data_IF_254385067930
#
_entry.id   IF_254385067930
#
_cell.length_a   1.000
_cell.length_b   1.000
_cell.length_c   1.000
_cell.angle_alpha   90.00
_cell.angle_beta   90.00
_cell.angle_gamma   90.00
#
_symmetry.space_group_name_H-M   'P 1'
#
loop_
_entity.id
_entity.type
_entity.pdbx_description
1 polymer ?
#
# COMPACT_ATOMS: atom_id res chain seq x y z
N UNK A 1 10.41 -61.74 -86.06
CA UNK A 1 10.38 -60.65 -86.39
C UNK A 1 10.41 -59.59 -85.04
N UNK A 2 11.23 -58.47 -85.25
CA UNK A 2 11.08 -57.18 -84.48
C UNK A 2 11.93 -57.37 -82.76
N UNK A 3 12.84 -56.91 -82.36
CA UNK A 3 13.32 -55.71 -81.75
C UNK A 3 13.16 -55.17 -80.88
N UNK A 4 14.22 -55.59 -79.17
CA UNK A 4 14.86 -53.97 -79.08
C UNK A 4 14.05 -53.24 -78.15
N UNK A 5 15.02 -53.44 -76.92
CA UNK A 5 15.06 -51.90 -75.60
C UNK A 5 14.39 -52.31 -74.34
N UNK A 6 15.20 -52.81 -73.41
CA UNK A 6 16.54 -51.71 -73.22
C UNK A 6 15.75 -50.61 -72.14
N UNK A 7 16.17 -50.76 -70.52
CA UNK A 7 15.96 -49.65 -69.52
C UNK A 7 15.91 -49.91 -68.12
N UNK A 8 17.02 -50.20 -67.28
CA UNK A 8 17.55 -48.85 -66.50
C UNK A 8 16.54 -48.40 -64.64
N UNK A 9 17.03 -49.54 -64.23
CA UNK A 9 17.87 -49.09 -62.76
C UNK A 9 16.66 -48.47 -61.56
N UNK A 10 16.59 -48.30 -60.31
CA UNK A 10 17.47 -47.92 -59.40
C UNK A 10 16.74 -48.70 -57.95
N UNK A 11 18.01 -49.01 -57.05
CA UNK A 11 18.13 -49.38 -55.87
C UNK A 11 18.12 -48.06 -55.30
N UNK A 12 17.17 -47.85 -53.83
CA UNK A 12 16.91 -47.23 -52.66
C UNK A 12 17.06 -47.99 -51.54
N UNK A 13 17.33 -48.14 -50.67
CA UNK A 13 17.64 -48.32 -49.14
C UNK A 13 16.46 -47.87 -48.28
N UNK A 14 15.66 -48.74 -47.52
CA UNK A 14 14.72 -48.18 -46.44
C UNK A 14 15.70 -47.80 -45.42
N UNK A 15 16.40 -46.69 -44.94
CA UNK A 15 16.27 -46.47 -43.73
C UNK A 15 15.00 -45.85 -43.10
N UNK A 16 14.58 -46.26 -42.03
CA UNK A 16 13.62 -46.17 -41.09
C UNK A 16 14.08 -44.95 -40.18
N UNK A 17 14.18 -43.96 -40.28
CA UNK A 17 14.01 -42.93 -39.24
C UNK A 17 13.28 -42.65 -38.28
N UNK A 18 13.76 -43.02 -36.99
CA UNK A 18 13.34 -42.68 -35.95
C UNK A 18 12.45 -41.28 -36.03
N UNK A 19 11.48 -41.13 -36.07
CA UNK A 19 10.21 -40.47 -35.84
C UNK A 19 10.35 -40.02 -34.64
N UNK A 20 11.19 -39.17 -33.70
CA UNK A 20 11.44 -38.30 -32.22
C UNK A 20 9.85 -37.38 -32.31
N UNK A 21 9.08 -37.72 -31.75
CA UNK A 21 7.96 -36.67 -31.70
C UNK A 21 8.65 -35.56 -30.90
N UNK A 22 8.71 -34.56 -31.82
CA UNK A 22 9.56 -33.13 -31.07
C UNK A 22 7.99 -32.87 -30.65
N UNK A 23 7.94 -32.84 -29.21
CA UNK A 23 6.80 -31.89 -28.42
C UNK A 23 6.96 -30.33 -28.73
N UNK A 24 6.57 -29.87 -29.97
CA UNK A 24 6.35 -28.98 -29.66
C UNK A 24 5.17 -28.49 -28.74
N UNK A 25 5.16 -27.99 -27.53
CA UNK A 25 4.95 -26.96 -26.24
C UNK A 25 5.33 -26.54 -25.57
N UNK A 26 6.99 -26.55 -25.12
CA UNK A 26 7.67 -25.39 -24.48
C UNK A 26 7.73 -24.14 -25.05
N UNK A 27 6.90 -22.88 -25.01
CA UNK A 27 7.26 -21.43 -25.54
C UNK A 27 8.99 -21.36 -24.79
N UNK A 28 9.45 -20.62 -25.58
CA UNK A 28 11.19 -19.75 -25.17
C UNK A 28 10.99 -18.99 -23.72
N UNK A 29 12.00 -18.56 -23.79
CA UNK A 29 11.75 -17.57 -22.38
C UNK A 29 10.47 -16.22 -22.57
N UNK A 30 9.99 -16.47 -20.90
CA UNK A 30 9.05 -15.44 -21.09
C UNK A 30 8.84 -15.30 -19.13
N UNK A 31 8.38 -14.32 -19.51
CA UNK A 31 7.39 -13.62 -18.31
C UNK A 31 6.48 -13.87 -17.70
N UNK A 32 6.03 -14.62 -16.36
CA UNK A 32 4.59 -14.83 -16.41
C UNK A 32 4.55 -14.11 -15.00
N UNK A 33 3.16 -13.18 -15.35
CA UNK A 33 2.50 -12.60 -14.07
C UNK A 33 1.34 -12.98 -13.37
N UNK A 34 0.90 -13.54 -12.16
CA UNK A 34 -0.65 -13.18 -12.01
C UNK A 34 -1.71 -13.04 -12.48
N UNK A 35 -1.66 -11.85 -12.34
CA UNK A 35 -2.52 -10.39 -12.75
C UNK A 35 -2.70 -9.78 -14.03
N UNK A 36 -2.84 -9.38 -14.86
CA UNK A 36 -3.32 -8.86 -16.17
C UNK A 36 -4.81 -8.44 -16.17
N UNK A 37 -4.76 -6.97 -16.51
CA UNK A 37 -4.28 -6.03 -15.92
C UNK A 37 -4.42 -6.08 -14.10
N UNK A 38 -3.69 -5.16 -13.16
CA UNK A 38 -3.33 -5.49 -11.82
C UNK A 38 -3.20 -4.15 -10.70
N UNK A 39 -4.45 -3.98 -9.99
CA UNK A 39 -4.30 -2.97 -9.32
C UNK A 39 -2.93 -2.07 -8.40
N UNK A 40 -2.77 -0.92 -8.67
CA UNK A 40 -1.05 -0.51 -8.02
C UNK A 40 -1.45 -0.87 -6.61
N UNK A 41 -2.13 -0.95 -5.87
CA UNK A 41 -2.18 -1.60 -4.31
C UNK A 41 -2.46 -3.14 -4.18
N UNK A 42 -2.48 -3.61 -5.67
CA UNK A 42 -2.21 -5.44 -5.19
C UNK A 42 -1.03 -5.79 -5.29
N UNK A 43 -0.68 -6.75 -4.70
CA UNK A 43 0.73 -7.31 -5.47
C UNK A 43 0.63 -8.18 -6.72
N UNK A 44 1.46 -8.47 -7.62
CA UNK A 44 1.64 -9.17 -8.75
C UNK A 44 2.55 -10.12 -8.38
N UNK A 45 2.27 -11.32 -8.69
CA UNK A 45 3.51 -12.81 -8.17
C UNK A 45 4.14 -12.94 -10.03
N UNK A 46 5.83 -12.63 -10.05
CA UNK A 46 6.55 -12.50 -11.10
C UNK A 46 7.15 -13.94 -10.83
N UNK A 47 7.04 -14.58 -12.42
CA UNK A 47 7.76 -15.95 -12.70
C UNK A 47 8.20 -15.63 -14.29
N UNK A 48 9.63 -15.91 -14.19
CA UNK A 48 10.59 -16.00 -15.65
C UNK A 48 10.50 -17.34 -15.91
N UNK A 49 10.15 -18.12 -16.46
CA UNK A 49 10.21 -19.37 -17.16
C UNK A 49 10.66 -19.49 -18.46
N UNK A 50 11.34 -21.24 -18.89
CA UNK A 50 11.93 -21.09 -19.75
C UNK A 50 13.19 -20.77 -19.85
N UNK A 51 13.99 -20.31 -19.56
CA UNK A 51 15.27 -19.41 -19.16
C UNK A 51 16.44 -20.69 -19.40
N UNK A 52 17.77 -20.39 -20.20
CA UNK A 52 18.97 -20.80 -20.17
C UNK A 52 19.47 -21.00 -18.72
N UNK A 53 19.25 -22.38 -17.92
CA UNK A 53 19.72 -22.79 -16.98
C UNK A 53 21.62 -22.24 -16.72
N UNK A 54 21.75 -22.01 -15.67
CA UNK A 54 23.55 -21.95 -15.05
C UNK A 54 23.51 -20.62 -14.95
N UNK A 55 23.00 -19.76 -15.56
CA UNK A 55 23.29 -18.76 -16.45
C UNK A 55 22.53 -17.62 -14.97
N UNK A 56 23.10 -15.43 -15.60
CA UNK A 56 22.01 -14.78 -14.58
C UNK A 56 21.33 -14.53 -15.80
N UNK A 57 20.02 -13.92 -15.16
CA UNK A 57 18.92 -13.13 -15.47
C UNK A 57 18.88 -11.77 -14.91
N UNK A 58 19.03 -10.73 -15.90
CA UNK A 58 18.94 -9.19 -15.33
C UNK A 58 17.29 -8.81 -15.86
N UNK A 59 16.95 -8.62 -14.47
CA UNK A 59 15.09 -8.09 -14.88
C UNK A 59 14.80 -6.92 -14.75
N UNK A 60 14.83 -6.05 -15.73
CA UNK A 60 14.53 -4.55 -15.72
C UNK A 60 12.98 -4.26 -15.47
N UNK A 61 12.32 -3.36 -14.83
CA UNK A 61 11.17 -2.35 -15.14
C UNK A 61 11.80 -1.03 -15.25
N UNK A 62 10.45 -0.69 -16.51
CA UNK A 62 10.55 0.41 -16.90
C UNK A 62 9.01 1.00 -16.56
N UNK A 63 9.02 2.41 -16.89
CA UNK A 63 7.88 3.24 -16.95
C UNK A 63 8.15 4.25 -17.49
N UNK A 64 7.44 4.75 -18.97
CA UNK A 64 7.46 5.28 -19.72
C UNK A 64 6.27 6.88 -19.44
N UNK A 65 7.34 7.86 -19.94
CA UNK A 65 6.80 9.30 -19.10
C UNK A 65 5.85 9.71 -20.22
N UNK A 66 5.05 8.60 -21.32
CA UNK A 66 4.17 9.30 -22.43
C UNK A 66 3.42 10.04 -21.63
N UNK A 67 2.67 9.25 -20.34
CA UNK A 67 1.16 9.64 -19.33
C UNK A 67 1.65 10.60 -18.96
N UNK A 68 2.64 11.24 -18.42
CA UNK A 68 3.09 11.87 -17.07
C UNK A 68 4.31 13.28 -17.31
N UNK A 69 4.81 13.38 -18.78
CA UNK A 69 5.19 14.60 -18.83
C UNK A 69 6.50 14.85 -18.33
N UNK A 70 7.11 13.76 -17.59
CA UNK A 70 8.25 13.91 -16.25
C UNK A 70 9.83 12.98 -17.19
N UNK A 71 10.34 12.85 -16.75
CA UNK A 71 11.27 11.84 -16.70
C UNK A 71 11.00 10.28 -16.49
N UNK A 72 12.10 9.41 -17.41
CA UNK A 72 11.44 7.44 -17.52
C UNK A 72 12.27 7.42 -15.59
N UNK A 73 11.69 6.17 -15.68
CA UNK A 73 11.44 5.69 -14.19
C UNK A 73 12.33 4.12 -14.66
N UNK A 74 12.75 3.82 -13.92
CA UNK A 74 13.66 2.10 -14.02
C UNK A 74 13.92 1.64 -12.58
N UNK A 75 14.52 0.47 -12.77
CA UNK A 75 14.56 -0.34 -11.77
C UNK A 75 15.04 -1.54 -12.48
N UNK A 76 16.14 -2.10 -11.69
CA UNK A 76 16.53 -3.74 -11.95
C UNK A 76 17.36 -4.69 -11.06
N UNK A 77 16.81 -5.68 -10.59
CA UNK A 77 17.31 -6.82 -10.41
C UNK A 77 18.32 -8.36 -10.80
N UNK A 78 18.81 -8.71 -10.80
CA UNK A 78 19.92 -9.91 -11.15
C UNK A 78 19.77 -10.97 -10.68
N UNK A 79 19.27 -12.37 -11.25
CA UNK A 79 19.05 -13.35 -10.65
C UNK A 79 19.94 -14.79 -10.98
N UNK A 80 20.12 -15.58 -10.52
CA UNK A 80 21.01 -16.95 -10.53
C UNK A 80 19.80 -17.36 -11.38
N UNK A 81 20.09 -18.27 -12.65
CA UNK A 81 18.89 -18.84 -13.33
C UNK A 81 19.18 -20.60 -12.98
N UNK A 82 18.71 -20.95 -11.99
CA UNK A 82 18.86 -22.69 -11.29
C UNK A 82 18.43 -23.45 -12.40
N UNK A 83 19.15 -24.80 -12.74
CA UNK A 83 18.52 -25.83 -13.34
C UNK A 83 17.19 -26.16 -14.01
N UNK A 84 16.29 -25.39 -13.00
CA UNK A 84 14.20 -25.63 -13.62
C UNK A 84 14.76 -24.69 -15.10
N UNK A 85 15.63 -23.38 -14.79
CA UNK A 85 15.05 -22.62 -16.04
C UNK A 85 14.28 -21.48 -15.24
N UNK A 86 13.61 -21.97 -14.08
CA UNK A 86 12.71 -20.99 -13.37
C UNK A 86 13.26 -20.14 -12.67
N UNK A 87 12.84 -19.09 -12.44
CA UNK A 87 13.57 -17.76 -11.31
C UNK A 87 11.60 -17.67 -10.74
N UNK A 88 11.28 -17.45 -9.28
CA UNK A 88 10.50 -17.33 -8.83
C UNK A 88 11.14 -15.56 -7.87
N UNK A 89 9.98 -14.79 -8.37
CA UNK A 89 10.40 -13.51 -7.99
C UNK A 89 9.76 -13.08 -5.93
N UNK A 90 9.09 -13.94 -5.38
CA UNK A 90 8.40 -14.06 -4.37
C UNK A 90 9.77 -14.94 -3.37
N UNK A 91 10.35 -15.97 -4.22
CA UNK A 91 10.85 -16.52 -3.09
C UNK A 91 12.65 -16.32 -3.34
N UNK A 92 12.93 -16.24 -4.53
CA UNK A 92 14.61 -16.10 -4.89
C UNK A 92 14.73 -15.20 -4.53
N UNK A 93 16.18 -14.97 -3.89
CA UNK A 93 16.81 -13.97 -3.64
C UNK A 93 17.48 -13.17 -5.02
N UNK A 94 17.84 -11.98 -4.95
CA UNK A 94 18.96 -11.03 -5.85
C UNK A 94 20.23 -11.48 -5.56
N UNK A 95 21.01 -11.73 -6.99
CA UNK A 95 22.13 -11.45 -6.64
C UNK A 95 22.85 -9.98 -6.65
N UNK A 96 21.90 -9.22 -7.46
CA UNK A 96 21.80 -7.93 -7.48
C UNK A 96 21.24 -7.33 -7.56
N UNK A 97 20.32 -6.06 -6.52
CA UNK A 97 19.12 -5.40 -6.56
C UNK A 97 19.50 -4.33 -5.33
N UNK A 98 18.76 -3.41 -5.42
CA UNK A 98 18.49 -1.99 -4.32
C UNK A 98 17.92 -3.02 -3.57
N UNK A 99 17.27 -3.66 -3.14
CA UNK A 99 16.86 -4.64 -1.87
C UNK A 99 17.80 -5.95 -2.10
N UNK A 100 17.60 -6.49 -0.87
CA UNK A 100 18.60 -7.95 -0.54
C UNK A 100 17.60 -9.28 0.21
N UNK A 101 16.72 -9.21 0.35
CA UNK A 101 15.35 -10.16 0.32
C UNK A 101 15.00 -10.31 -0.69
N UNK A 102 14.49 -11.61 -1.10
CA UNK A 102 13.49 -12.01 -2.06
C UNK A 102 12.09 -11.50 -2.26
N UNK A 103 11.59 -10.69 -2.61
CA UNK A 103 10.67 -9.47 -2.80
C UNK A 103 9.69 -9.40 -4.87
N UNK A 104 8.63 -10.46 -4.44
CA UNK A 104 8.34 -10.50 -6.01
C UNK A 104 7.49 -9.10 -6.44
N UNK A 105 7.87 -7.92 -5.65
CA UNK A 105 7.40 -6.34 -5.81
C UNK A 105 8.47 -5.56 -5.65
N UNK A 106 9.85 -5.99 -5.50
CA UNK A 106 10.81 -5.55 -5.21
C UNK A 106 11.16 -4.77 -6.54
N UNK A 107 10.97 -4.65 -7.88
CA UNK A 107 11.11 -4.48 -9.08
C UNK A 107 10.02 -3.32 -9.07
N UNK A 108 9.02 -2.96 -8.59
CA UNK A 108 7.76 -2.06 -8.66
C UNK A 108 8.06 -0.77 -7.92
N UNK A 109 8.38 -1.20 -6.57
CA UNK A 109 8.61 -0.15 -5.69
C UNK A 109 9.92 0.40 -5.54
N UNK A 110 10.88 -0.04 -6.21
CA UNK A 110 11.82 0.46 -6.47
C UNK A 110 12.67 1.32 -7.51
N UNK A 111 11.23 1.58 -8.21
CA UNK A 111 11.65 2.48 -9.51
C UNK A 111 12.06 4.11 -9.21
N UNK A 112 13.34 4.05 -9.66
CA UNK A 112 13.84 5.50 -9.87
C UNK A 112 13.54 6.32 -10.86
N UNK A 113 13.66 7.53 -10.96
CA UNK A 113 13.71 8.56 -11.70
C UNK A 113 15.58 8.49 -12.63
N UNK A 114 15.64 8.77 -13.38
CA UNK A 114 16.88 8.62 -14.31
C UNK A 114 17.68 9.65 -13.89
N UNK A 115 17.21 10.77 -12.85
CA UNK A 115 17.80 11.77 -12.40
C UNK A 115 18.26 11.21 -10.96
N UNK A 116 17.32 9.72 -10.51
CA UNK A 116 17.36 9.99 -8.69
C UNK A 116 16.89 10.38 -8.16
N UNK A 117 15.84 11.24 -8.28
CA UNK A 117 14.50 11.94 -7.54
C UNK A 117 13.55 10.70 -7.33
N UNK A 118 12.87 10.99 -6.43
CA UNK A 118 12.31 9.97 -5.23
C UNK A 118 11.33 10.24 -5.87
N UNK A 119 9.84 9.38 -5.71
CA UNK A 119 8.87 9.38 -6.13
C UNK A 119 7.97 10.03 -4.76
N UNK A 120 6.87 11.05 -5.19
CA UNK A 120 6.55 12.38 -4.37
C UNK A 120 5.01 12.57 -4.64
N UNK A 121 4.69 12.41 -6.54
CA UNK A 121 3.31 12.50 -6.36
C UNK A 121 2.39 11.05 -6.29
N UNK A 122 1.68 11.63 -5.00
CA UNK A 122 0.30 10.22 -5.29
C UNK A 122 -0.12 10.04 -6.59
N UNK A 123 -0.43 11.25 -7.37
CA UNK A 123 -1.57 11.32 -8.36
C UNK A 123 -0.60 10.45 -9.58
N UNK A 124 0.50 10.26 -9.61
CA UNK A 124 1.48 9.70 -10.38
C UNK A 124 1.22 8.24 -10.28
N UNK A 125 1.89 8.05 -8.82
CA UNK A 125 2.02 6.85 -8.27
C UNK A 125 1.03 6.05 -7.99
N UNK A 126 -0.27 6.43 -7.51
CA UNK A 126 -1.45 5.72 -7.02
C UNK A 126 -2.67 5.95 -8.05
N UNK A 127 -3.07 7.50 -8.05
CA UNK A 127 -3.93 7.48 -8.76
C UNK A 127 -3.86 6.91 -10.49
N UNK A 128 -2.67 7.35 -11.09
CA UNK A 128 -2.82 6.96 -12.56
C UNK A 128 -2.63 5.98 -12.64
N UNK A 129 -3.28 4.85 -13.81
CA UNK A 129 -3.10 3.63 -14.02
C UNK A 129 -1.24 3.93 -15.21
N UNK A 130 -0.36 3.04 -14.80
CA UNK A 130 0.83 2.76 -15.34
C UNK A 130 1.16 1.69 -16.36
N UNK A 131 1.87 2.06 -17.14
CA UNK A 131 2.04 0.72 -17.70
C UNK A 131 3.61 0.54 -17.57
N UNK A 132 3.94 -0.39 -17.20
CA UNK A 132 5.16 -1.07 -16.61
C UNK A 132 5.72 -2.45 -17.71
N UNK A 133 6.85 -1.70 -18.41
CA UNK A 133 7.45 -2.79 -19.17
C UNK A 133 8.64 -3.53 -18.25
N UNK A 134 8.26 -4.82 -18.37
CA UNK A 134 9.56 -5.83 -17.85
C UNK A 134 10.25 -6.22 -19.10
N UNK A 135 11.64 -6.34 -19.17
CA UNK A 135 12.62 -6.76 -19.63
C UNK A 135 13.30 -7.51 -19.14
N UNK A 136 13.41 -9.25 -19.39
CA UNK A 136 14.44 -9.95 -18.90
C UNK A 136 16.05 -10.07 -19.86
N UNK A 137 17.06 -10.05 -19.70
CA UNK A 137 18.28 -9.74 -20.12
C UNK A 137 19.00 -11.10 -19.98
N UNK A 138 19.86 -11.02 -20.59
CA UNK A 138 20.84 -12.76 -20.22
C UNK A 138 21.78 -12.30 -21.89
N UNK A 139 23.31 -12.15 -20.73
CA UNK A 139 24.32 -11.75 -21.94
C UNK A 139 24.01 -9.95 -22.16
N UNK A 140 23.30 -9.39 -21.91
CA UNK A 140 22.71 -8.32 -22.24
C UNK A 140 21.99 -8.43 -23.54
N UNK A 141 21.41 -9.47 -23.84
CA UNK A 141 20.65 -9.74 -24.71
C UNK A 141 19.17 -9.73 -24.39
N UNK A 142 17.99 -8.95 -24.80
CA UNK A 142 16.83 -9.27 -24.30
C UNK A 142 16.32 -10.74 -24.74
N UNK A 143 15.86 -11.79 -23.75
CA UNK A 143 14.96 -12.71 -24.19
C UNK A 143 13.77 -13.03 -23.83
N UNK A 144 12.77 -11.44 -23.19
CA UNK A 144 11.95 -11.89 -22.91
C UNK A 144 11.32 -10.43 -22.34
N UNK A 145 9.89 -9.90 -22.49
CA UNK A 145 9.54 -9.04 -22.45
C UNK A 145 8.20 -9.18 -22.08
N UNK A 146 7.50 -8.76 -21.10
CA UNK A 146 6.09 -8.07 -20.69
C UNK A 146 5.63 -6.57 -20.46
N UNK A 147 4.58 -6.40 -20.83
CA UNK A 147 3.81 -4.91 -20.38
C UNK A 147 2.97 -5.54 -19.22
N UNK A 148 2.91 -4.96 -17.75
CA UNK A 148 1.78 -4.97 -17.14
C UNK A 148 1.18 -3.74 -16.60
N UNK A 149 -0.15 -3.65 -16.68
CA UNK A 149 -0.91 -2.43 -16.63
C UNK A 149 -1.25 -2.36 -14.94
N UNK A 150 -0.38 -1.41 -14.20
CA UNK A 150 -0.94 -1.74 -12.76
C UNK A 150 -2.24 0.12 -12.35
N UNK A 151 -3.51 -0.52 -13.02
CA UNK A 151 -4.83 0.39 -12.42
C UNK A 151 -4.49 1.18 -11.33
N UNK A 152 -4.79 2.73 -11.99
CA UNK A 152 -4.73 3.78 -10.54
C UNK A 152 -6.03 3.55 -9.70
N UNK A 153 -5.62 4.08 -8.50
CA UNK A 153 -6.82 4.47 -7.70
C UNK A 153 -7.94 5.33 -7.97
N UNK A 154 -7.23 5.84 -8.92
CA UNK A 154 -8.54 7.44 -9.36
C UNK A 154 -9.87 6.41 -10.47
N UNK A 155 -9.31 5.37 -11.15
CA UNK A 155 -9.88 4.49 -11.90
C UNK A 155 -11.35 3.61 -11.23
N UNK A 156 -10.45 3.27 -9.55
CA UNK A 156 -11.00 1.93 -8.73
C UNK A 156 -11.80 2.34 -7.85
N UNK A 157 -11.45 3.63 -7.02
CA UNK A 157 -11.73 4.27 -6.27
C UNK A 157 -12.42 5.62 -6.89
N UNK A 158 -13.10 6.25 -7.18
CA UNK A 158 -13.86 7.32 -7.74
C UNK A 158 -14.28 8.29 -6.38
N UNK A 159 -13.75 9.44 -6.19
CA UNK A 159 -14.28 10.39 -5.04
C UNK A 159 -15.54 10.81 -5.68
N UNK A 160 -16.29 11.09 -4.33
CA UNK A 160 -17.31 12.43 -4.44
C UNK A 160 -16.71 13.70 -2.98
N UNK A 161 -16.57 14.70 -3.58
CA UNK A 161 -16.57 15.97 -2.80
C UNK A 161 -17.83 15.67 -1.59
N UNK A 162 -17.88 16.03 -0.10
CA UNK A 162 -18.64 16.23 0.71
C UNK A 162 -19.00 17.16 1.09
N UNK A 163 -19.64 18.24 0.57
CA UNK A 163 -19.95 20.06 1.66
C UNK A 163 -21.40 19.88 2.12
N UNK A 164 -21.23 19.11 3.48
CA UNK A 164 -22.78 19.27 4.61
C UNK A 164 -22.17 19.85 5.75
N UNK A 165 -23.45 20.42 6.48
CA UNK A 165 -22.88 20.91 8.12
C UNK A 165 -22.23 20.44 8.92
N UNK A 166 -20.87 21.20 8.65
CA UNK A 166 -19.55 21.06 9.30
C UNK A 166 -18.53 19.92 8.63
N UNK A 167 -19.10 19.40 7.42
CA UNK A 167 -18.70 18.62 6.98
C UNK A 167 -18.03 19.06 5.49
N UNK A 168 -16.35 18.79 5.57
CA UNK A 168 -15.73 19.23 4.67
C UNK A 168 -14.51 17.67 3.80
N UNK A 169 -14.87 16.96 3.28
CA UNK A 169 -13.70 15.87 2.55
C UNK A 169 -14.39 15.13 1.18
N UNK A 170 -13.51 14.25 1.24
CA UNK A 170 -13.89 13.35 -0.12
C UNK A 170 -14.24 11.81 0.17
N UNK A 171 -15.50 11.56 -0.04
CA UNK A 171 -15.93 9.93 0.38
C UNK A 171 -15.82 9.11 -1.24
N UNK A 172 -15.23 8.04 -0.34
CA UNK A 172 -14.55 6.96 -1.63
C UNK A 172 -15.59 5.68 -1.47
N UNK A 173 -16.69 5.42 -2.47
CA UNK A 173 -17.44 4.30 -2.64
C UNK A 173 -16.90 3.41 -3.00
N UNK A 174 -16.79 2.31 -2.88
CA UNK A 174 -16.26 0.78 -3.53
C UNK A 174 -17.04 0.73 -4.94
N UNK A 175 -16.18 0.47 -6.03
CA UNK A 175 -16.67 1.00 -7.03
C UNK A 175 -17.22 -0.59 -7.56
N UNK A 176 -17.03 -1.57 -6.71
CA UNK A 176 -17.79 -2.96 -6.59
C UNK A 176 -18.50 -2.83 -5.93
N UNK A 177 -20.13 -2.29 -6.18
CA UNK A 177 -21.25 -2.04 -5.24
C UNK A 177 -20.81 -2.93 -4.25
N UNK A 178 -21.29 -2.73 -2.67
CA UNK A 178 -21.56 -3.36 -1.30
C UNK A 178 -22.21 -4.11 -1.44
N UNK A 179 -22.19 -5.86 -1.73
CA UNK A 179 -23.39 -6.93 -1.74
C UNK A 179 -23.97 -7.18 -0.07
N UNK A 180 -23.91 -6.28 0.87
CA UNK A 180 -24.39 -6.09 2.12
C UNK A 180 -23.55 -5.38 2.97
N UNK A 181 -24.19 -4.31 3.80
CA UNK A 181 -24.00 -3.63 5.07
C UNK A 181 -22.33 -4.25 5.37
N UNK A 182 -21.36 -3.64 5.56
CA UNK A 182 -20.07 -3.69 6.15
C UNK A 182 -19.19 -2.46 6.45
N UNK A 183 -17.80 -2.76 7.23
CA UNK A 183 -17.40 -2.06 7.64
C UNK A 183 -17.11 -0.33 6.87
N UNK A 184 -16.90 0.56 7.67
CA UNK A 184 -16.59 2.05 6.41
C UNK A 184 -15.32 2.64 7.71
N UNK A 185 -14.75 3.71 7.16
CA UNK A 185 -13.57 4.56 7.81
C UNK A 185 -13.88 5.75 7.43
N UNK A 186 -13.68 6.29 8.84
CA UNK A 186 -13.60 7.95 8.82
C UNK A 186 -12.07 8.12 8.73
N UNK A 187 -11.40 8.94 7.89
CA UNK A 187 -10.06 8.84 7.90
C UNK A 187 -9.41 10.45 7.50
N UNK A 188 -9.03 10.99 8.97
CA UNK A 188 -8.17 11.86 9.03
C UNK A 188 -7.31 12.32 8.23
N UNK A 189 -7.75 13.17 7.20
CA UNK A 189 -6.74 13.96 6.12
C UNK A 189 -6.37 15.46 6.35
N UNK A 190 -5.35 15.93 6.06
CA UNK A 190 -4.71 17.27 6.26
C UNK A 190 -4.29 17.77 7.38
N UNK A 191 -3.58 16.45 8.39
CA UNK A 191 -3.09 16.75 9.55
C UNK A 191 -1.35 16.99 9.68
N UNK A 192 -1.36 16.80 8.73
CA UNK A 192 0.15 17.54 8.19
C UNK A 192 0.30 18.95 7.42
N UNK A 193 1.44 19.55 7.12
CA UNK A 193 1.62 20.35 6.08
C UNK A 193 2.00 19.74 4.95
N UNK A 194 1.77 19.68 3.31
CA UNK A 194 2.41 19.11 2.48
C UNK A 194 2.39 17.62 1.99
N UNK A 195 1.77 17.25 3.09
CA UNK A 195 1.20 15.70 2.90
C UNK A 195 -0.15 15.14 3.10
N UNK A 196 -0.92 15.32 2.08
CA UNK A 196 -1.81 14.55 1.91
C UNK A 196 -2.22 12.82 1.58
N UNK A 197 -2.22 12.83 3.39
CA UNK A 197 -2.08 10.85 3.66
C UNK A 197 -3.33 10.54 3.77
N UNK A 198 -4.32 11.51 3.93
CA UNK A 198 -5.28 10.93 4.26
C UNK A 198 -6.49 10.09 3.01
N UNK A 199 -6.42 11.07 1.86
CA UNK A 199 -7.30 11.08 1.05
C UNK A 199 -6.48 9.49 -0.13
N UNK A 200 -4.90 9.38 -0.18
CA UNK A 200 -4.65 8.10 -0.20
C UNK A 200 -5.13 6.41 0.44
N UNK A 201 -4.84 6.82 1.84
CA UNK A 201 -5.52 5.75 2.62
C UNK A 201 -7.14 5.74 2.44
N UNK A 202 -8.17 6.77 1.90
CA UNK A 202 -9.13 6.39 2.12
C UNK A 202 -9.79 5.75 0.46
N UNK A 203 -9.06 6.20 -0.64
CA UNK A 203 -8.79 5.60 -1.96
C UNK A 203 -8.10 4.28 -1.86
N UNK A 204 -7.72 3.93 -1.30
CA UNK A 204 -6.80 2.30 -1.03
C UNK A 204 -7.88 1.51 -0.71
N UNK A 205 -8.93 1.94 0.78
CA UNK A 205 -9.50 1.25 1.67
C UNK A 205 -10.75 1.32 0.82
N UNK A 206 -11.52 2.29 -0.16
CA UNK A 206 -12.24 1.52 -0.59
C UNK A 206 -12.26 0.64 -2.17
N UNK A 207 -10.74 1.11 -2.65
CA UNK A 207 -10.35 -0.04 -3.53
C UNK A 207 -9.91 -1.36 -3.19
N UNK A 208 -10.29 -1.88 -1.88
CA UNK A 208 -10.30 -2.85 -1.08
C UNK A 208 -11.72 -3.27 -0.80
N UNK A 209 -12.49 -2.17 -0.96
CA UNK A 209 -13.87 -2.58 -0.75
C UNK A 209 -14.79 -2.11 0.45
N UNK A 210 -14.12 -1.34 1.13
CA UNK A 210 -14.66 -0.39 2.35
C UNK A 210 -14.76 0.95 2.40
N UNK A 211 -15.54 1.47 1.99
CA UNK A 211 -16.32 2.91 1.70
C UNK A 211 -15.59 3.78 3.04
N UNK A 212 -15.32 4.56 2.45
CA UNK A 212 -14.16 5.90 3.42
C UNK A 212 -14.44 6.95 3.37
N UNK A 213 -14.36 7.63 4.02
CA UNK A 213 -14.59 9.20 4.09
C UNK A 213 -12.95 10.23 4.45
N UNK A 214 -12.50 11.02 3.66
CA UNK A 214 -11.41 11.72 3.82
C UNK A 214 -12.16 12.51 4.46
N UNK A 215 -11.92 12.60 5.92
CA UNK A 215 -12.47 14.20 6.89
C UNK A 215 -10.88 15.24 6.63
N UNK A 216 -11.59 16.33 5.44
CA UNK A 216 -10.52 17.30 5.97
C UNK A 216 -10.72 18.42 7.48
N UNK A 217 -9.54 17.77 7.93
CA UNK A 217 -9.60 17.70 9.62
C UNK A 217 -9.43 19.39 9.66
N UNK A 218 -8.79 20.21 9.26
CA UNK A 218 -9.10 21.41 9.67
C UNK A 218 -9.51 22.69 8.69
N UNK A 219 -10.74 21.78 7.63
CA UNK A 219 -11.00 22.60 6.68
C UNK A 219 -10.64 22.85 5.08
N UNK A 220 -10.94 23.16 4.16
CA UNK A 220 -10.54 23.48 2.83
C UNK A 220 -8.99 24.05 2.77
N UNK A 221 -8.34 23.39 1.79
CA UNK A 221 -7.11 24.42 1.17
C UNK A 221 -7.73 25.70 0.89
N UNK A 222 -7.40 26.92 1.45
CA UNK A 222 -7.13 28.15 0.96
C UNK A 222 -7.99 29.02 3.03
N UNK A 223 -8.73 27.82 3.47
CA UNK A 223 -8.94 29.32 4.67
C UNK A 223 -7.89 29.63 5.53
N UNK A 224 -8.08 30.98 5.81
CA UNK A 224 -6.84 31.83 6.43
C UNK A 224 -6.30 31.71 7.29
N UNK A 225 -7.44 31.12 7.95
CA UNK A 225 -6.68 31.11 9.56
C UNK A 225 -6.41 29.71 9.38
N UNK A 226 -5.24 29.35 10.03
CA UNK A 226 -4.32 27.72 10.60
C UNK A 226 -4.94 27.75 11.47
N UNK A 227 -6.52 26.62 11.12
CA UNK A 227 -7.08 26.54 12.68
C UNK A 227 -6.52 24.81 12.87
N UNK A 228 -5.55 24.58 14.21
CA UNK A 228 -5.38 23.56 14.66
C UNK A 228 -5.80 22.96 15.88
N UNK A 229 -7.05 23.72 15.99
CA UNK A 229 -7.88 22.40 16.96
C UNK A 229 -9.23 22.00 15.98
N UNK A 230 -9.52 20.25 16.61
CA UNK A 230 -10.89 20.14 15.70
C UNK A 230 -11.77 20.25 16.65
N UNK A 231 -12.92 20.84 15.98
CA UNK A 231 -14.51 20.56 17.14
C UNK A 231 -14.82 19.13 17.05
N UNK A 232 -15.09 18.52 17.79
CA UNK A 232 -15.40 17.20 17.73
C UNK A 232 -17.08 17.25 17.53
N UNK A 233 -17.59 17.79 17.15
CA UNK A 233 -19.17 18.29 16.52
C UNK A 233 -18.92 17.71 15.15
N UNK A 234 -17.22 18.74 14.61
CA UNK A 234 -17.35 18.29 13.02
C UNK A 234 -17.04 16.57 12.80
N UNK A 235 -16.64 15.82 13.49
CA UNK A 235 -16.07 14.65 13.73
C UNK A 235 -17.03 13.47 14.16
N UNK A 236 -18.27 13.86 14.56
CA UNK A 236 -19.76 13.46 15.13
C UNK A 236 -20.26 13.41 14.27
N UNK A 237 -20.74 14.59 13.35
CA UNK A 237 -21.53 15.21 11.90
C UNK A 237 -20.51 13.90 10.94
N UNK A 238 -19.35 13.91 10.94
CA UNK A 238 -18.83 12.95 10.04
C UNK A 238 -18.86 11.83 9.88
N UNK A 239 -19.15 11.13 11.25
CA UNK A 239 -19.40 9.80 12.02
C UNK A 239 -20.97 9.58 11.89
N UNK A 240 -21.71 9.98 12.01
CA UNK A 240 -23.15 10.09 11.36
C UNK A 240 -23.46 10.47 9.84
N UNK A 241 -22.68 10.86 9.25
CA UNK A 241 -23.20 10.88 8.00
C UNK A 241 -22.31 9.61 7.11
N UNK A 242 -21.24 9.44 7.63
CA UNK A 242 -20.66 8.07 6.93
C UNK A 242 -21.39 6.95 7.50
N UNK A 243 -22.28 6.42 8.41
CA UNK A 243 -22.96 5.20 8.97
C UNK A 243 -24.75 5.09 8.60
N UNK A 244 -24.75 6.59 7.85
CA UNK A 244 -26.16 6.95 6.72
C UNK A 244 -25.91 6.47 5.18
N UNK A 245 -24.70 6.06 5.24
CA UNK A 245 -24.10 5.99 3.68
C UNK A 245 -24.79 4.48 3.21
N UNK A 246 -25.34 4.26 2.08
CA UNK A 246 -25.94 3.02 1.44
C UNK A 246 -24.49 1.95 1.88
N UNK A 247 -24.51 0.69 2.16
CA UNK A 247 -23.72 -0.64 1.98
C UNK A 247 -22.93 -0.21 3.47
N UNK A 248 -22.91 0.58 4.30
CA UNK A 248 -22.03 0.79 5.62
C UNK A 248 -23.31 -0.15 6.55
N UNK A 249 -22.26 -0.75 7.04
CA UNK A 249 -22.89 -1.27 9.07
C UNK A 249 -22.36 -0.18 9.85
N UNK A 250 -23.66 0.54 10.22
CA UNK A 250 -23.34 1.58 11.15
C UNK A 250 -22.76 0.99 12.67
N UNK A 251 -22.52 -0.13 12.95
CA UNK A 251 -22.48 -0.50 13.92
C UNK A 251 -20.35 -1.11 13.92
N UNK A 252 -19.87 -0.89 12.38
CA UNK A 252 -18.67 -1.44 12.43
C UNK A 252 -17.95 -0.36 11.44
N UNK A 253 -17.97 1.08 11.82
CA UNK A 253 -17.57 2.06 11.84
C UNK A 253 -16.08 2.09 12.02
N UNK A 254 -15.07 2.67 11.85
CA UNK A 254 -13.38 2.65 11.78
C UNK A 254 -13.17 4.15 11.95
N UNK A 255 -12.01 4.59 12.26
CA UNK A 255 -11.23 5.75 12.35
C UNK A 255 -9.81 5.53 11.92
N UNK A 256 -9.35 6.41 11.21
CA UNK A 256 -8.21 6.28 10.45
C UNK A 256 -6.88 7.45 10.68
N UNK A 257 -6.34 7.69 11.78
CA UNK A 257 -5.37 8.70 11.27
C UNK A 257 -3.88 8.55 11.68
N UNK A 258 -2.60 8.60 10.52
CA UNK A 258 -1.73 8.26 10.65
C UNK A 258 -0.77 9.95 11.02
N UNK A 259 0.02 9.73 11.77
CA UNK A 259 1.33 10.63 12.48
C UNK A 259 0.31 11.43 13.19
N UNK A 260 0.82 12.95 13.00
CA UNK A 260 -0.64 14.07 13.97
C UNK A 260 -2.18 13.47 13.54
N UNK A 261 -2.80 12.61 13.34
CA UNK A 261 -3.54 11.87 12.91
C UNK A 261 -3.98 10.88 13.86
N UNK A 262 -3.12 10.17 14.29
CA UNK A 262 -3.11 8.81 15.04
C UNK A 262 -3.73 9.38 16.25
N UNK A 263 -3.59 10.44 16.64
CA UNK A 263 -3.95 10.61 18.25
C UNK A 263 -5.33 11.17 18.41
N UNK A 264 -6.02 11.61 17.45
CA UNK A 264 -6.68 11.95 16.68
C UNK A 264 -8.39 11.08 16.59
N UNK A 265 -7.23 10.20 15.86
CA UNK A 265 -8.23 9.01 15.54
C UNK A 265 -8.74 7.79 16.66
N UNK A 266 -7.76 7.74 17.92
CA UNK A 266 -7.84 6.95 19.13
C UNK A 266 -8.39 8.12 19.66
N UNK A 267 -8.32 9.05 19.97
CA UNK A 267 -9.19 10.28 20.75
C UNK A 267 -10.80 9.88 20.28
N UNK A 268 -11.00 9.77 19.07
CA UNK A 268 -12.20 9.79 18.53
C UNK A 268 -12.72 7.89 18.87
N UNK A 269 -12.40 7.22 18.52
CA UNK A 269 -12.59 5.63 19.15
C UNK A 269 -12.81 5.85 20.58
N UNK A 270 -12.67 6.26 21.12
CA UNK A 270 -12.27 6.34 22.78
C UNK A 270 -13.45 7.07 23.12
N UNK A 271 -13.72 8.18 22.88
CA UNK A 271 -14.40 9.38 23.47
C UNK A 271 -15.76 8.75 22.63
N UNK A 272 -16.00 8.49 21.46
CA UNK A 272 -17.16 7.80 21.05
C UNK A 272 -17.44 6.50 20.72
N UNK A 273 -17.22 5.61 21.65
CA UNK A 273 -17.29 3.90 21.85
C UNK A 273 -18.81 3.61 20.81
N UNK A 274 -19.95 4.44 21.19
CA UNK A 274 -21.09 4.50 20.58
C UNK A 274 -20.94 5.05 18.66
N UNK A 275 -20.26 5.39 18.46
CA UNK A 275 -20.64 5.64 17.30
C UNK A 275 -19.73 4.77 16.67
N UNK A 276 -18.09 4.54 17.08
CA UNK A 276 -16.60 3.98 15.94
C UNK A 276 -16.52 2.58 16.69
N UNK A 277 -16.26 1.66 16.27
CA UNK A 277 -16.13 0.19 16.37
C UNK A 277 -14.45 0.20 16.93
N UNK A 278 -13.98 0.35 15.87
CA UNK A 278 -12.41 0.20 15.80
C UNK A 278 -11.41 1.27 15.48
N UNK A 279 -10.21 1.00 15.50
CA UNK A 279 -9.25 2.60 14.98
C UNK A 279 -8.14 2.08 14.26
N UNK A 280 -7.54 2.58 13.66
CA UNK A 280 -6.14 2.90 12.83
C UNK A 280 -5.26 3.49 12.68
N UNK A 281 -3.52 4.16 13.56
CA UNK A 281 -3.58 4.65 14.01
C UNK A 281 -1.82 4.19 13.72
N UNK A 282 -1.67 4.28 12.75
CA UNK A 282 -0.24 4.12 12.74
C UNK A 282 1.06 5.44 12.74
N UNK A 283 2.32 5.49 13.19
CA UNK A 283 3.41 6.32 13.77
C UNK A 283 3.11 7.53 14.05
N UNK A 284 1.61 7.65 14.95
CA UNK A 284 2.06 8.86 15.91
C UNK A 284 1.35 8.60 17.01
N UNK A 285 1.22 9.67 18.23
CA UNK A 285 1.29 9.37 19.81
C UNK A 285 0.03 8.93 20.32
N UNK A 286 -0.56 7.83 21.25
CA UNK A 286 -1.02 7.41 21.70
C UNK A 286 -2.24 7.76 22.58
N UNK A 287 -1.49 9.46 22.64
CA UNK A 287 -2.28 10.76 23.54
C UNK A 287 -1.89 11.69 22.67
N UNK A 288 -3.32 12.45 23.29
CA UNK A 288 -3.17 13.80 22.43
C UNK A 288 -2.30 14.47 23.19
N UNK A 289 -1.52 15.18 21.81
CA UNK A 289 -0.73 16.24 22.45
C UNK A 289 -0.82 17.56 21.86
N UNK A 290 -0.60 18.74 22.85
CA UNK A 290 -1.01 20.24 22.45
C UNK A 290 0.19 20.63 21.83
N UNK A 291 -0.21 21.14 20.31
CA UNK A 291 0.63 21.46 19.67
C UNK A 291 1.67 22.91 20.43
N UNK A 292 2.95 22.75 19.59
CA UNK A 292 4.32 23.97 20.43
C UNK A 292 3.73 25.30 19.51
N UNK A 293 4.03 26.09 19.49
CA UNK A 293 5.14 26.93 20.40
C UNK A 293 3.88 27.33 21.24
N UNK A 294 2.77 27.53 21.19
CA UNK A 294 1.87 28.26 22.19
C UNK A 294 0.81 26.80 22.49
N UNK A 295 1.15 25.93 23.55
CA UNK A 295 -0.03 24.74 23.65
C UNK A 295 -1.64 25.07 23.36
N UNK A 296 -2.47 24.83 21.90
CA UNK A 296 -3.55 24.92 21.84
C UNK A 296 -4.03 23.79 22.34
N UNK A 297 -5.41 23.19 22.40
CA UNK A 297 -6.01 22.18 21.96
C UNK A 297 -5.89 21.18 20.84
N UNK A 298 -5.64 20.02 20.81
CA UNK A 298 -5.97 19.18 19.92
C UNK A 298 -7.34 18.88 18.94
N UNK A 299 -7.93 19.10 20.24
CA UNK A 299 -9.88 18.47 20.20
C UNK A 299 -10.16 19.79 20.95
N UNK A 300 -11.28 20.01 20.67
CA UNK A 300 -12.69 20.65 21.36
C UNK A 300 -13.63 20.25 21.67
N UNK A 301 -14.62 19.87 22.87
CA UNK A 301 -15.70 19.38 22.87
C UNK A 301 -16.74 20.87 23.48
N UNK A 302 -18.10 21.18 22.58
CA UNK A 302 -18.72 22.13 23.37
C UNK A 302 -17.70 23.64 23.30
N UNK A 303 -17.06 23.58 22.65
CA UNK A 303 -15.59 24.50 22.93
C UNK A 303 -14.75 25.03 24.03
N UNK A 304 -14.64 23.60 24.86
CA UNK A 304 -14.03 23.24 26.23
C UNK A 304 -12.69 22.32 25.33
N UNK A 305 -11.46 23.23 26.08
CA UNK A 305 -10.42 21.84 25.39
C UNK A 305 -10.53 20.48 26.15
N UNK A 306 -10.17 19.82 25.53
CA UNK A 306 -9.93 18.61 25.82
C UNK A 306 -8.33 18.40 26.23
N UNK A 307 -8.47 17.46 27.40
CA UNK A 307 -6.74 17.70 28.16
C UNK A 307 -5.57 16.97 27.22
N UNK A 308 -4.69 17.56 26.67
CA UNK A 308 -3.62 17.03 26.14
C UNK A 308 -1.88 17.14 27.00
N UNK A 309 -1.40 16.55 26.36
CA UNK A 309 0.46 16.72 27.19
C UNK A 309 1.15 17.53 26.47
N UNK A 310 1.65 18.18 27.11
CA UNK A 310 2.71 19.12 26.32
C UNK A 310 4.21 18.51 25.67
N UNK A 311 4.31 18.48 24.44
CA UNK A 311 5.17 17.81 23.48
C UNK A 311 5.15 16.16 23.87
N UNK A 312 6.47 15.23 23.20
CA UNK A 312 6.29 13.92 23.21
C UNK A 312 6.98 12.88 23.78
N UNK A 313 7.86 13.57 24.22
CA UNK A 313 8.95 12.99 25.06
C UNK A 313 8.50 12.40 26.27
N UNK A 314 7.90 12.81 26.99
CA UNK A 314 7.52 11.86 28.34
C UNK A 314 6.07 11.14 28.35
N UNK A 315 6.51 9.69 27.76
CA UNK A 315 5.68 8.76 27.95
C UNK A 315 5.39 8.14 29.21
N UNK A 316 3.84 7.96 29.47
CA UNK A 316 3.54 7.69 30.70
C UNK A 316 2.13 6.55 30.62
N UNK A 317 1.48 5.68 31.50
CA UNK A 317 0.24 5.80 31.31
C UNK A 317 -0.80 6.29 31.68
N UNK A 318 -0.43 7.66 31.92
CA UNK A 318 -1.69 9.05 32.58
C UNK A 318 -1.26 9.37 30.94
N UNK A 319 -0.38 9.20 30.33
CA UNK A 319 0.01 10.60 28.71
C UNK A 319 -0.99 9.91 27.49
N UNK A 320 -1.09 8.32 27.58
CA UNK A 320 -2.41 7.53 26.85
C UNK A 320 -3.33 7.79 26.78
N UNK A 321 -4.29 7.36 25.60
CA UNK A 321 -5.71 7.47 25.62
C UNK A 321 -6.14 6.27 26.41
N UNK A 322 -7.09 6.09 26.84
CA UNK A 322 -8.01 5.05 27.58
C UNK A 322 -8.25 3.78 26.34
N UNK A 323 -7.81 3.34 25.99
CA UNK A 323 -7.87 2.20 24.72
C UNK A 323 -8.85 0.89 24.67
N UNK A 324 -9.33 1.24 26.41
CA UNK A 324 -9.67 -0.24 26.82
C UNK A 324 -11.18 0.50 26.70
N UNK A 325 -11.78 1.68 26.44
CA UNK A 325 -13.09 2.07 25.76
C UNK A 325 -13.36 1.61 24.19
N UNK A 326 -12.37 1.00 23.81
CA UNK A 326 -12.62 0.99 22.00
C UNK A 326 -12.98 -0.52 21.72
N UNK A 327 -14.38 -0.64 21.65
CA UNK A 327 -14.91 -1.91 21.44
C UNK A 327 -14.50 -3.11 20.47
N UNK A 328 -13.71 -2.32 19.36
CA UNK A 328 -13.35 -3.62 18.49
C UNK A 328 -12.00 -3.29 18.48
N UNK A 329 -11.29 -3.93 17.15
CA UNK A 329 -9.83 -3.85 16.92
C UNK A 329 -9.15 -2.84 16.76
N UNK A 330 -7.93 -2.51 17.59
CA UNK A 330 -6.92 -1.46 17.31
C UNK A 330 -5.90 -1.73 17.00
N UNK A 331 -5.19 -1.20 15.48
CA UNK A 331 -4.09 -1.40 14.95
C UNK A 331 -3.12 -0.03 15.33
N UNK A 332 -2.25 -0.48 15.80
CA UNK A 332 -1.00 0.56 16.41
C UNK A 332 0.50 0.25 15.28
N UNK A 333 1.00 1.47 15.00
CA UNK A 333 2.18 0.89 14.31
C UNK A 333 3.09 1.84 14.76
N UNK A 334 4.83 1.48 14.98
CA UNK A 334 5.24 2.27 15.32
C UNK A 334 7.26 2.29 14.09
N UNK A 335 7.72 2.97 13.99
CA UNK A 335 8.73 3.22 13.13
C UNK A 335 10.11 3.12 13.94
N UNK A 336 11.20 2.50 13.89
CA UNK A 336 12.64 2.49 14.73
C UNK A 336 13.77 3.41 13.96
N UNK A 337 13.17 3.94 13.01
CA UNK A 337 13.83 4.99 12.41
C UNK A 337 13.13 6.35 11.82
N UNK A 338 12.06 6.49 12.75
CA UNK A 338 11.29 7.71 12.37
C UNK A 338 12.01 8.96 12.82
N UNK A 339 11.96 9.51 11.49
CA UNK A 339 12.54 10.56 11.94
C UNK A 339 11.65 12.14 12.34
N UNK A 340 10.47 12.14 12.53
CA UNK A 340 9.46 12.52 12.85
C UNK A 340 9.03 12.41 14.47
N UNK A 341 9.16 11.13 15.10
CA UNK A 341 8.69 10.95 16.23
C UNK A 341 9.77 9.51 16.35
N UNK A 342 10.91 9.79 17.17
CA UNK A 342 11.72 9.27 17.31
C UNK A 342 11.56 8.09 18.49
N UNK A 343 10.20 8.33 19.39
CA UNK A 343 10.00 7.52 20.13
C UNK A 343 8.77 6.97 20.45
N UNK A 344 8.32 6.85 19.05
CA UNK A 344 6.75 6.21 18.59
C UNK A 344 6.70 4.79 19.25
N UNK A 345 8.14 4.26 18.76
CA UNK A 345 7.56 2.58 19.59
C UNK A 345 7.22 2.86 21.26
N UNK A 346 7.74 3.40 21.75
CA UNK A 346 7.49 3.63 23.88
C UNK A 346 6.22 4.78 23.96
N UNK A 347 5.41 5.22 22.60
CA UNK A 347 3.38 5.57 22.83
C UNK A 347 3.06 4.35 22.67
N UNK A 348 3.62 3.46 21.29
CA UNK A 348 2.62 2.09 21.29
C UNK A 348 2.73 1.28 22.14
N UNK A 349 4.04 0.70 23.12
CA UNK A 349 4.47 -0.16 24.20
C UNK A 349 3.33 0.61 25.22
N UNK A 350 3.19 1.92 25.67
CA UNK A 350 2.82 2.35 26.81
C UNK A 350 1.36 2.06 26.55
N UNK A 351 0.92 2.20 25.10
CA UNK A 351 -0.62 2.08 24.79
C UNK A 351 -1.23 0.69 25.07
N UNK A 352 -0.22 -0.64 23.92
CA UNK A 352 -0.22 -1.31 24.08
C UNK A 352 -0.48 -2.38 25.81
N UNK A 353 0.53 -1.79 26.67
CA UNK A 353 0.32 -2.27 28.21
C UNK A 353 -0.91 -2.09 29.21
N UNK A 354 -1.95 -1.31 28.53
CA UNK A 354 -3.22 -0.82 28.77
C UNK A 354 -4.26 -1.15 28.24
N UNK A 355 -4.17 -2.14 26.83
CA UNK A 355 -5.10 -2.81 26.32
C UNK A 355 -5.23 -3.92 26.70
N UNK A 356 -6.26 -4.83 27.19
CA UNK A 356 -6.38 -6.19 27.28
C UNK A 356 -6.23 -6.91 25.60
N UNK A 357 -5.59 -7.69 25.51
CA UNK A 357 -6.13 -8.35 24.48
C UNK A 357 -7.15 -8.66 24.00
N UNK A 358 -7.27 -8.23 22.40
CA UNK A 358 -8.83 -8.11 22.07
C UNK A 358 -8.34 -8.63 20.62
N UNK A 359 -9.78 -9.33 20.36
CA UNK A 359 -9.87 -9.91 19.06
C UNK A 359 -9.21 -9.08 17.82
N UNK A 360 -8.53 -8.90 16.78
CA UNK A 360 -7.95 -8.20 15.58
C UNK A 360 -7.58 -7.31 15.89
N UNK A 361 -6.81 -7.10 17.02
CA UNK A 361 -5.58 -5.85 17.62
C UNK A 361 -4.34 -6.62 16.59
N UNK A 362 -3.77 -5.45 16.26
CA UNK A 362 -2.29 -5.47 15.72
C UNK A 362 -1.25 -4.17 16.01
N UNK A 363 0.08 -4.96 16.82
CA UNK A 363 0.73 -3.79 17.33
C UNK A 363 2.06 -4.00 15.91
N UNK A 364 2.23 -2.92 15.08
CA UNK A 364 3.23 -3.24 14.03
C UNK A 364 4.41 -2.45 14.06
N UNK A 365 5.84 -3.39 14.62
CA UNK A 365 6.96 -2.93 14.67
C UNK A 365 7.70 -2.89 13.46
N UNK A 366 8.32 -1.67 12.91
CA UNK A 366 8.90 -1.57 11.76
C UNK A 366 10.05 -0.84 12.33
N UNK A 367 11.32 -1.95 13.01
CA UNK A 367 12.18 -0.95 13.37
C UNK A 367 13.63 -0.43 12.68
N UNK A 368 13.53 -0.68 11.42
CA UNK A 368 14.16 -0.40 10.17
C UNK A 368 13.56 0.53 9.03
N UNK A 369 12.56 0.80 9.52
CA UNK A 369 11.55 1.64 8.50
C UNK A 369 11.60 3.16 9.15
N UNK A 370 11.55 4.53 8.42
CA UNK A 370 11.08 5.86 8.29
C UNK A 370 9.71 5.93 8.74
N UNK A 371 9.09 7.22 9.04
CA UNK A 371 7.65 7.60 9.09
C UNK A 371 6.58 7.14 8.72
N UNK A 372 6.97 7.20 7.43
CA UNK A 372 5.91 6.91 6.03
C UNK A 372 5.74 5.47 5.72
N UNK A 373 6.32 4.56 7.14
CA UNK A 373 5.67 3.38 6.53
C UNK A 373 4.14 2.88 6.51
N UNK A 374 3.07 4.01 6.60
CA UNK A 374 1.34 4.26 6.81
C UNK A 374 1.09 3.78 5.17
N UNK A 375 1.74 4.77 4.53
CA UNK A 375 1.57 4.77 3.17
C UNK A 375 1.19 3.30 2.64
N UNK A 376 -0.02 3.60 1.88
CA UNK A 376 0.04 1.64 1.13
C UNK A 376 1.17 1.47 0.33
N UNK A 377 1.22 0.00 0.34
CA UNK A 377 2.17 -0.52 -0.43
C UNK A 377 2.22 -0.90 -1.71
N UNK A 378 3.87 -1.06 -2.72
CA UNK A 378 3.50 -1.78 -3.88
C UNK A 378 4.05 -0.31 -4.69
N UNK A 379 3.43 1.10 -4.39
CA UNK A 379 4.55 2.05 -5.20
C UNK A 379 5.58 2.63 -4.49
N UNK A 380 6.91 3.51 -5.83
CA UNK A 380 7.83 3.90 -5.35
C UNK A 380 7.10 4.91 -3.93
N UNK A 381 6.04 5.36 -4.07
CA UNK A 381 5.80 6.73 -3.27
C UNK A 381 6.55 6.96 -1.72
N UNK A 382 7.48 8.00 -1.40
CA UNK A 382 8.15 8.40 -0.40
C UNK A 382 9.00 7.35 0.07
N UNK A 383 9.15 6.23 -0.87
CA UNK A 383 9.91 5.00 0.11
C UNK A 383 11.72 6.46 0.25
N UNK A 384 12.04 5.73 1.59
CA UNK A 384 13.50 6.42 1.55
C UNK A 384 14.63 5.30 1.01
N UNK A 385 16.12 5.75 0.90
CA UNK A 385 17.06 5.55 0.11
C UNK A 385 17.17 3.67 0.64
N UNK A 386 17.73 3.17 -0.11
CA UNK A 386 18.29 1.88 0.72
C UNK A 386 19.66 2.34 1.66
N UNK A 387 19.37 1.34 2.14
CA UNK A 387 18.72 0.32 2.37
C UNK A 387 17.39 0.04 3.45
N UNK A 388 17.15 1.10 3.59
CA UNK A 388 16.03 1.16 4.52
C UNK A 388 14.54 1.24 3.68
N UNK A 389 14.54 0.98 2.10
CA UNK A 389 13.60 1.40 1.48
C UNK A 389 12.78 0.13 1.48
N UNK A 390 13.08 -1.42 1.49
CA UNK A 390 13.08 -2.89 1.90
C UNK A 390 11.96 -3.24 3.14
N UNK A 391 12.87 -2.28 4.45
CA UNK A 391 12.35 -2.33 5.40
C UNK A 391 11.49 -1.54 5.99
N UNK A 392 11.11 -0.42 5.16
CA UNK A 392 9.66 0.69 5.31
C UNK A 392 8.49 -0.04 4.40
N UNK A 393 8.78 -0.73 3.23
CA UNK A 393 7.77 -1.67 2.53
C UNK A 393 7.17 -2.56 2.88
N UNK A 394 7.75 -3.61 3.69
CA UNK A 394 7.85 -4.91 4.27
C UNK A 394 6.43 -4.68 5.59
N UNK A 395 6.97 -3.46 6.60
CA UNK A 395 6.19 -2.40 7.28
C UNK A 395 4.83 -1.77 6.86
N UNK A 396 5.14 -1.53 5.41
CA UNK A 396 3.46 -1.26 4.74
C UNK A 396 3.10 -2.34 4.81
N UNK A 397 3.07 -3.33 3.78
CA UNK A 397 2.54 -4.88 3.55
C UNK A 397 2.13 -5.25 5.16
N UNK A 398 3.05 -5.69 6.00
CA UNK A 398 2.17 -5.98 7.00
C UNK A 398 1.28 -4.90 8.33
N UNK A 399 1.20 -3.64 7.85
CA UNK A 399 0.38 -2.67 8.21
C UNK A 399 -1.04 -2.96 7.78
N UNK A 400 -0.81 -2.90 6.27
CA UNK A 400 -2.06 -3.20 6.18
C UNK A 400 -2.98 -4.02 5.61
N UNK A 401 -1.82 -5.35 5.33
CA UNK A 401 -2.52 -6.72 5.80
C UNK A 401 -3.43 -6.59 7.21
N UNK A 402 -2.75 -5.81 8.04
CA UNK A 402 -3.48 -5.98 9.60
C UNK A 402 -4.73 -5.17 9.78
N UNK A 403 -4.22 -4.14 9.12
CA UNK A 403 -5.95 -3.49 8.29
C UNK A 403 -6.92 -4.41 8.02
N UNK A 404 -6.71 -4.61 6.68
CA UNK A 404 -7.22 -5.73 6.02
C UNK A 404 -7.88 -6.90 6.84
N UNK A 405 -7.30 -7.24 7.51
CA UNK A 405 -7.56 -8.62 8.70
C UNK A 405 -9.00 -7.63 9.90
N UNK A 406 -8.03 -6.69 10.62
CA UNK A 406 -8.79 -6.04 11.29
C UNK A 406 -10.75 -5.72 10.48
N UNK A 407 -10.89 -4.68 10.07
CA UNK A 407 -11.92 -4.22 9.17
C UNK A 407 -12.73 -6.20 8.88
N UNK A 408 -12.33 -7.00 8.73
CA UNK A 408 -13.13 -8.14 8.71
C UNK A 408 -13.38 -9.10 9.89
N UNK A 409 -12.65 -8.29 10.92
CA UNK A 409 -13.25 -9.33 12.16
C UNK A 409 -14.58 -8.68 12.77
N UNK A 410 -15.65 -9.57 12.95
CA UNK A 410 -16.96 -9.59 13.10
C UNK A 410 -16.77 -9.41 14.63
N UNK A 411 -17.34 -8.18 15.27
CA UNK A 411 -17.86 -8.33 17.15
C UNK A 411 -18.93 -9.26 17.49
N UNK A 412 -18.71 -9.66 18.25
CA UNK A 412 -19.60 -10.70 19.08
C UNK A 412 -21.30 -10.47 18.94
#
# INVERSE_FOLDING_TARGET
>A
MRRVAAAVVLVLAALAAVTGCSGSAAGGPRIEASDEPSEVWQPVHLRLVALPPGERVTVQAHVASVVLGGPSWSSEAVYAIPSSGVVDLDHDVPLEAPFTGADGMGLFWSLRSDNGDPATSQEQWAGSTLTVELDALVDGRRIAVRRLHRVGLSSVAPSRAVFDDGITGDYFAPARGVRAPGPAVLVFDGTEPDVQTGILAAATLSAMGYPALALSTYGSAGQLEPVRTLPAERVVAALGWLRAQPGVDPRRVFVFGASRGAQLALWTAAAHPELVYGAIAPAGTTGLVCPSPVPVPAVTVGGAWVPCVSGTREVSPASVLDLRRIPGPVILGCAGRDEQLDNGCQWLDAAAALRPAHGGDAYVRAPQSGHVFYTPPYTPLYLPPAPQAQATEDARVTLWSAIARALNVRGP
#
